data_IF_214676225357
#
_entry.id   IF_214676225357
#
_cell.length_a   1.000
_cell.length_b   1.000
_cell.length_c   1.000
_cell.angle_alpha   90.00
_cell.angle_beta   90.00
_cell.angle_gamma   90.00
#
_symmetry.space_group_name_H-M   'P 1'
#
loop_
_entity.id
_entity.type
_entity.pdbx_description
1 polymer ?
#
# COMPACT_ATOMS: atom_id res chain seq x y z
N UNK A 1 -37.59 -48.91 26.58
CA UNK A 1 -38.64 -48.81 26.39
C UNK A 1 -39.28 -47.94 27.25
N UNK A 2 -40.84 -47.26 27.22
CA UNK A 2 -41.85 -46.43 27.62
C UNK A 2 -41.30 -46.31 28.92
N UNK A 3 -41.45 -44.95 29.84
CA UNK A 3 -42.68 -43.98 30.15
C UNK A 3 -43.74 -44.28 30.80
N UNK A 4 -43.82 -43.18 31.56
CA UNK A 4 -44.71 -42.31 32.00
C UNK A 4 -44.94 -42.16 33.66
N UNK A 5 -44.67 -41.12 34.25
CA UNK A 5 -45.63 -39.78 34.53
C UNK A 5 -46.95 -40.20 34.84
N UNK A 6 -47.68 -39.23 35.57
CA UNK A 6 -47.67 -37.73 36.47
C UNK A 6 -47.44 -37.44 37.07
N UNK A 7 -48.22 -36.16 37.42
CA UNK A 7 -49.02 -35.00 38.86
C UNK A 7 -48.24 -34.50 39.87
N UNK A 8 -48.41 -33.91 40.84
CA UNK A 8 -49.35 -32.72 40.57
C UNK A 8 -48.67 -31.13 41.08
N UNK A 9 -49.34 -29.69 41.22
CA UNK A 9 -50.15 -29.06 40.72
C UNK A 9 -49.74 -27.74 41.34
N UNK A 10 -50.04 -26.68 40.16
CA UNK A 10 -49.63 -25.31 40.38
C UNK A 10 -50.26 -24.28 39.67
N UNK A 11 -50.95 -23.29 39.65
CA UNK A 11 -51.95 -22.44 39.13
C UNK A 11 -51.84 -20.86 39.64
N UNK A 12 -51.20 -19.65 38.54
CA UNK A 12 -52.13 -19.10 38.59
C UNK A 12 -50.75 -17.91 38.22
N UNK A 13 -51.47 -16.75 36.91
CA UNK A 13 -51.13 -15.35 36.32
C UNK A 13 -50.27 -14.13 37.29
N UNK A 14 -49.82 -13.86 36.65
CA UNK A 14 -49.31 -12.42 36.64
C UNK A 14 -47.92 -11.76 36.06
N UNK A 15 -48.77 -11.02 34.59
CA UNK A 15 -47.29 -10.19 34.20
C UNK A 15 -48.58 -8.55 34.59
N UNK A 16 -47.98 -7.22 34.51
CA UNK A 16 -46.52 -7.10 34.45
C UNK A 16 -45.58 -6.40 35.58
N UNK A 17 -44.52 -5.96 35.88
CA UNK A 17 -43.88 -4.78 36.65
C UNK A 17 -42.67 -4.28 35.60
N UNK A 18 -42.87 -3.29 34.74
CA UNK A 18 -41.26 -2.66 34.11
C UNK A 18 -40.80 -1.68 34.94
N UNK A 19 -39.81 -2.42 35.39
CA UNK A 19 -38.59 -1.70 35.97
C UNK A 19 -38.20 -0.99 34.62
N UNK A 20 -38.30 0.48 34.56
CA UNK A 20 -37.70 1.46 33.43
C UNK A 20 -36.54 1.46 34.30
N UNK A 21 -35.53 1.13 33.93
CA UNK A 21 -34.20 1.09 33.73
C UNK A 21 -33.83 2.70 33.06
N UNK A 22 -33.47 4.12 33.92
CA UNK A 22 -33.59 5.14 33.34
C UNK A 22 -32.15 4.93 32.50
N UNK A 23 -32.44 4.88 31.32
CA UNK A 23 -31.35 5.41 30.42
C UNK A 23 -30.46 6.21 30.53
N UNK A 24 -29.08 6.48 30.85
CA UNK A 24 -28.19 7.63 30.55
C UNK A 24 -28.99 8.43 29.66
N UNK A 25 -28.22 9.44 29.38
CA UNK A 25 -28.77 10.75 28.50
C UNK A 25 -27.98 10.63 26.74
N UNK A 26 -28.33 10.06 26.12
CA UNK A 26 -26.93 10.07 25.23
C UNK A 26 -25.64 11.47 25.06
N UNK A 27 -24.66 10.42 24.78
CA UNK A 27 -23.52 11.45 25.09
C UNK A 27 -23.32 12.46 24.03
N UNK A 28 -23.27 13.90 24.39
CA UNK A 28 -23.85 15.10 23.74
C UNK A 28 -22.98 14.95 22.27
N UNK A 29 -23.76 14.91 21.04
CA UNK A 29 -23.35 14.78 19.30
C UNK A 29 -22.35 15.79 18.80
N UNK A 30 -21.29 15.33 19.00
CA UNK A 30 -19.79 16.31 18.52
C UNK A 30 -20.34 16.62 17.13
N UNK A 31 -20.89 18.25 17.08
CA UNK A 31 -21.25 18.54 15.88
C UNK A 31 -20.47 18.79 14.76
N UNK A 32 -20.42 17.81 14.28
CA UNK A 32 -19.91 17.53 12.68
C UNK A 32 -19.73 18.71 11.53
N UNK A 33 -21.03 19.23 11.85
CA UNK A 33 -21.11 20.63 11.00
C UNK A 33 -20.25 22.23 11.40
N UNK A 34 -20.32 21.99 12.71
CA UNK A 34 -19.12 23.19 13.71
C UNK A 34 -18.30 22.70 13.35
N UNK A 35 -17.88 21.11 13.68
CA UNK A 35 -16.51 21.02 13.48
C UNK A 35 -15.84 21.64 12.41
N UNK A 36 -16.32 21.05 11.61
CA UNK A 36 -16.18 21.79 9.55
C UNK A 36 -15.89 23.03 9.24
N UNK A 37 -17.01 23.68 10.27
CA UNK A 37 -17.10 25.15 9.97
C UNK A 37 -15.56 25.75 10.86
N UNK A 38 -15.09 24.98 12.05
CA UNK A 38 -14.14 25.78 12.56
C UNK A 38 -12.76 24.98 12.11
N UNK A 39 -13.03 24.18 11.06
CA UNK A 39 -11.84 23.69 10.63
C UNK A 39 -11.88 24.67 8.97
N UNK A 40 -13.11 24.77 8.50
CA UNK A 40 -12.78 25.76 7.59
C UNK A 40 -12.36 26.94 7.88
N UNK A 41 -12.91 27.96 8.84
CA UNK A 41 -12.36 29.00 9.33
C UNK A 41 -10.76 28.90 9.96
N UNK A 42 -10.30 28.09 10.73
CA UNK A 42 -8.45 27.82 10.96
C UNK A 42 -8.11 27.63 9.62
N UNK A 43 -8.57 27.27 8.63
CA UNK A 43 -7.66 26.98 7.24
C UNK A 43 -7.86 28.66 6.22
N UNK A 44 -8.27 29.89 6.99
CA UNK A 44 -8.44 31.12 6.19
C UNK A 44 -7.76 32.00 6.81
N UNK A 45 -7.62 31.49 8.50
CA UNK A 45 -6.38 32.48 8.89
C UNK A 45 -5.01 31.84 9.29
N UNK A 46 -4.43 30.40 8.28
CA UNK A 46 -3.46 29.61 8.60
C UNK A 46 -2.65 30.45 7.58
N UNK A 47 -1.37 30.85 7.71
CA UNK A 47 -0.84 31.57 7.12
C UNK A 47 -0.21 30.81 5.81
N UNK A 48 0.41 30.88 4.24
CA UNK A 48 0.04 30.18 3.61
C UNK A 48 1.62 30.00 3.33
N UNK A 49 1.62 28.53 2.86
CA UNK A 49 2.93 27.75 2.97
C UNK A 49 4.06 28.56 1.95
N UNK A 50 5.11 29.10 2.39
CA UNK A 50 6.08 29.72 1.61
C UNK A 50 6.79 29.58 0.60
N UNK A 51 6.59 28.25 0.39
CA UNK A 51 6.91 27.64 -0.54
C UNK A 51 6.15 26.54 -1.10
N UNK A 52 6.31 26.49 -2.54
CA UNK A 52 5.27 25.32 -2.57
C UNK A 52 6.05 24.48 -4.12
N UNK A 53 6.70 23.29 -3.71
CA UNK A 53 7.37 22.18 -4.53
C UNK A 53 6.67 21.91 -6.04
N UNK A 54 6.44 23.06 -7.14
CA UNK A 54 5.85 22.40 -8.35
C UNK A 54 7.27 21.72 -9.15
N UNK A 55 7.30 21.03 -10.17
CA UNK A 55 8.21 20.64 -10.71
C UNK A 55 9.25 21.92 -11.32
N UNK A 56 8.66 23.03 -11.31
CA UNK A 56 9.18 24.06 -12.14
C UNK A 56 10.41 24.50 -10.84
N UNK A 57 10.12 24.11 -9.78
CA UNK A 57 10.63 24.65 -8.10
C UNK A 57 11.64 23.49 -8.12
N UNK A 58 12.15 22.61 -8.48
CA UNK A 58 13.01 21.20 -8.14
C UNK A 58 14.56 22.14 -8.83
N UNK A 59 15.27 22.22 -7.74
CA UNK A 59 16.96 22.46 -8.56
C UNK A 59 17.54 21.67 -8.49
N UNK A 60 17.43 22.11 -10.57
CA UNK A 60 18.82 21.39 -11.35
C UNK A 60 19.76 21.35 -11.00
N UNK A 61 20.32 19.95 -10.19
CA UNK A 61 21.59 19.42 -10.38
C UNK A 61 22.10 19.31 -11.88
N UNK A 62 23.04 20.04 -12.37
CA UNK A 62 24.07 20.41 -14.06
C UNK A 62 24.72 19.18 -14.06
N UNK A 63 24.20 18.41 -14.54
CA UNK A 63 24.16 17.01 -15.05
C UNK A 63 23.11 15.99 -15.32
N UNK A 64 22.04 16.42 -14.67
CA UNK A 64 20.86 15.34 -15.08
C UNK A 64 20.09 15.54 -16.34
N UNK A 65 20.55 15.57 -17.35
CA UNK A 65 19.90 14.76 -19.04
C UNK A 65 20.50 13.88 -19.46
N UNK A 66 19.83 13.52 -20.65
CA UNK A 66 19.79 12.21 -21.01
C UNK A 66 20.74 12.14 -22.17
N UNK A 67 21.93 12.44 -22.33
CA UNK A 67 23.42 12.35 -22.80
C UNK A 67 23.31 11.75 -24.27
N UNK A 68 22.97 11.66 -25.52
CA UNK A 68 23.55 11.00 -26.56
C UNK A 68 24.82 11.26 -27.13
N UNK A 69 25.27 9.96 -27.00
CA UNK A 69 26.80 10.48 -27.58
C UNK A 69 26.39 10.58 -28.86
N UNK A 70 27.98 11.73 -29.36
CA UNK A 70 28.41 12.02 -30.61
C UNK A 70 29.97 12.60 -30.54
N UNK A 71 30.52 12.41 -31.11
CA UNK A 71 32.03 12.53 -30.60
C UNK A 71 32.56 13.60 -31.84
N UNK A 72 32.82 14.72 -31.08
CA UNK A 72 33.97 15.82 -31.92
C UNK A 72 34.75 16.48 -31.00
N UNK A 73 35.96 16.69 -31.03
CA UNK A 73 36.78 17.09 -30.77
C UNK A 73 37.79 18.48 -30.08
N UNK A 74 38.08 18.88 -29.21
CA UNK A 74 38.69 19.88 -28.91
C UNK A 74 39.79 20.00 -27.67
N UNK A 75 41.33 20.23 -27.60
CA UNK A 75 41.34 19.81 -26.31
C UNK A 75 41.65 20.94 -25.13
N UNK A 76 41.56 20.91 -24.37
CA UNK A 76 41.68 21.80 -23.03
C UNK A 76 42.67 20.93 -21.87
N UNK A 77 43.24 21.94 -21.28
CA UNK A 77 44.37 21.35 -20.34
C UNK A 77 44.49 20.29 -18.73
N UNK A 78 44.84 19.64 -18.85
CA UNK A 78 44.73 18.59 -17.72
C UNK A 78 45.39 19.52 -16.43
N UNK A 79 43.99 20.19 -15.49
CA UNK A 79 44.56 21.01 -14.19
C UNK A 79 44.28 19.79 -13.18
N UNK A 80 45.12 18.89 -13.19
CA UNK A 80 44.93 17.74 -11.96
C UNK A 80 45.04 18.21 -11.12
N UNK A 81 43.96 18.97 -10.45
CA UNK A 81 44.06 18.82 -8.48
C UNK A 81 43.86 17.13 -8.35
N UNK A 82 44.55 16.94 -7.53
CA UNK A 82 44.60 15.14 -6.98
C UNK A 82 42.89 15.21 -6.49
N UNK A 83 42.42 14.58 -7.42
CA UNK A 83 41.11 13.98 -6.10
C UNK A 83 42.01 13.37 -5.36
N UNK A 84 41.56 13.71 -3.59
CA UNK A 84 41.80 13.34 -2.57
C UNK A 84 41.23 11.62 -2.72
N UNK A 85 42.08 10.44 -2.79
CA UNK A 85 41.58 9.40 -2.79
C UNK A 85 41.06 8.92 -2.05
N UNK A 86 39.45 8.49 -1.81
CA UNK A 86 38.35 8.04 -0.61
C UNK A 86 39.49 6.08 -0.84
N UNK A 87 39.66 6.09 0.43
CA UNK A 87 40.16 4.76 0.72
C UNK A 87 39.52 3.55 0.17
N UNK A 88 39.99 2.56 -0.65
CA UNK A 88 39.05 1.27 -1.08
C UNK A 88 38.17 0.47 -0.23
N UNK A 89 38.27 1.23 0.76
CA UNK A 89 37.06 0.79 1.74
C UNK A 89 35.93 1.62 2.12
N UNK A 90 36.46 2.98 1.82
CA UNK A 90 35.20 3.42 1.77
C UNK A 90 34.06 3.48 0.31
N UNK A 91 34.96 3.32 -0.85
CA UNK A 91 34.12 3.06 -1.72
C UNK A 91 33.30 1.51 -1.87
N UNK A 92 33.84 0.61 -1.21
CA UNK A 92 32.93 -0.44 -1.06
C UNK A 92 32.07 -0.02 -0.39
N UNK A 93 32.05 0.66 0.91
CA UNK A 93 30.91 0.93 1.76
C UNK A 93 29.96 1.50 0.72
N UNK A 94 29.92 2.36 0.14
CA UNK A 94 29.12 3.09 -0.54
C UNK A 94 28.33 1.50 -1.65
N UNK A 95 28.87 1.04 -2.26
CA UNK A 95 28.29 -0.22 -3.17
C UNK A 95 27.96 -1.10 -2.25
N UNK A 96 28.06 -1.45 -1.47
CA UNK A 96 27.30 -2.14 -0.06
C UNK A 96 26.16 -1.88 0.25
N UNK A 97 26.00 0.06 0.16
CA UNK A 97 24.93 0.25 0.53
C UNK A 97 24.07 0.56 -0.50
N UNK A 98 24.84 0.67 -1.90
CA UNK A 98 23.83 1.07 -3.33
C UNK A 98 22.89 -0.55 -3.54
N UNK A 99 23.99 -1.68 -3.34
CA UNK A 99 23.41 -2.65 -3.07
C UNK A 99 22.06 -3.34 -2.06
N UNK A 100 22.18 -2.66 -0.74
CA UNK A 100 21.47 -3.03 0.05
C UNK A 100 20.14 -2.36 -0.38
N UNK A 101 20.26 -1.21 -0.97
CA UNK A 101 19.25 -0.05 -1.49
C UNK A 101 18.34 -0.82 -2.37
N UNK A 102 19.12 -1.56 -3.39
CA UNK A 102 18.57 -2.02 -4.71
C UNK A 102 17.41 -3.25 -4.23
N UNK A 103 18.32 -3.91 -3.33
CA UNK A 103 17.64 -5.13 -2.58
C UNK A 103 16.54 -5.15 -2.16
N UNK A 104 16.34 -3.87 -1.27
CA UNK A 104 15.08 -3.40 -0.07
C UNK A 104 14.18 -2.85 -0.98
N UNK A 105 14.31 -2.11 -1.97
CA UNK A 105 13.19 -2.04 -3.04
C UNK A 105 12.51 -3.02 -3.97
N UNK A 106 13.62 -3.81 -4.20
CA UNK A 106 12.97 -5.33 -4.68
C UNK A 106 11.86 -5.66 -3.98
N UNK A 107 12.52 -6.12 -2.87
CA UNK A 107 11.43 -6.49 -1.47
C UNK A 107 10.42 -5.90 -1.34
N UNK A 108 10.44 -4.68 -1.50
CA UNK A 108 9.55 -3.51 -1.04
C UNK A 108 8.08 -3.47 -1.85
N UNK A 109 9.05 -3.63 -3.61
CA UNK A 109 7.98 -3.90 -4.20
C UNK A 109 7.18 -5.48 -4.30
N UNK A 110 7.82 -6.70 -3.98
CA UNK A 110 7.28 -7.77 -3.94
C UNK A 110 5.83 -7.76 -2.65
N UNK A 111 6.63 -7.40 -1.92
CA UNK A 111 5.85 -7.45 -0.16
C UNK A 111 4.62 -6.44 -0.56
N UNK A 112 4.45 -5.23 -1.30
CA UNK A 112 3.43 -4.73 -1.76
C UNK A 112 2.50 -5.47 -2.55
N UNK A 113 3.02 -5.84 -3.86
CA UNK A 113 2.21 -6.27 -4.47
C UNK A 113 1.74 -8.04 -3.87
N UNK A 114 2.45 -9.20 -2.85
CA UNK A 114 1.72 -9.98 -2.42
C UNK A 114 0.26 -9.65 -1.42
N UNK A 115 0.67 -8.18 -0.89
CA UNK A 115 -0.18 -7.59 -0.01
C UNK A 115 -1.89 -6.91 -1.33
N UNK A 116 -1.32 -6.75 -2.09
CA UNK A 116 -2.54 -6.18 -3.09
C UNK A 116 -3.10 -7.32 -3.58
N UNK A 117 -2.26 -8.82 -3.74
CA UNK A 117 -3.13 -9.60 -4.21
C UNK A 117 -3.88 -10.22 -3.17
N UNK A 118 -3.41 -10.13 -2.05
CA UNK A 118 -4.54 -10.31 -1.22
C UNK A 118 -5.70 -10.21 -0.57
N UNK A 119 -5.66 -8.67 -1.09
CA UNK A 119 -6.66 -7.54 -0.92
C UNK A 119 -7.42 -7.64 -2.18
N UNK A 120 -7.44 -8.32 -3.49
CA UNK A 120 -7.86 -8.39 -4.41
C UNK A 120 -9.00 -10.18 -4.24
N UNK A 121 -7.72 -10.73 -3.69
CA UNK A 121 -8.93 -12.26 -3.50
C UNK A 121 -9.62 -11.92 -2.65
N UNK A 122 -9.86 -11.43 -1.31
CA UNK A 122 -10.52 -10.35 -0.39
C UNK A 122 -11.92 -9.94 -0.99
N UNK A 123 -11.64 -9.23 -1.94
CA UNK A 123 -12.77 -8.46 -2.37
C UNK A 123 -13.11 -9.33 -3.87
N UNK A 124 -12.68 -10.04 -4.49
CA UNK A 124 -13.75 -11.19 -5.47
C UNK A 124 -13.92 -12.07 -4.31
N UNK A 125 -14.15 -12.53 -3.18
CA UNK A 125 -14.85 -13.11 -2.15
C UNK A 125 -16.09 -12.76 -1.29
N UNK A 126 -15.65 -10.92 -1.41
CA UNK A 126 -17.09 -10.25 -0.98
C UNK A 126 -17.80 -9.99 -2.15
N UNK A 127 -17.25 -9.90 -3.53
CA UNK A 127 -18.22 -9.71 -4.27
C UNK A 127 -18.91 -10.84 -4.70
N UNK A 128 -18.81 -12.31 -4.28
CA UNK A 128 -19.14 -13.54 -4.28
C UNK A 128 -20.08 -13.62 -3.72
N UNK A 129 -20.20 -13.20 -2.18
CA UNK A 129 -21.52 -12.79 -1.39
C UNK A 129 -21.86 -11.71 -1.08
N UNK A 130 -21.57 -10.41 -1.88
CA UNK A 130 -22.81 -9.54 -1.78
C UNK A 130 -23.79 -9.58 -3.17
N UNK A 131 -25.11 -9.27 -1.91
CA UNK A 131 -25.89 -8.71 -2.80
C UNK A 131 -26.18 -6.84 -3.65
N UNK A 132 -26.15 -6.80 -4.29
CA UNK A 132 -26.09 -5.44 -4.74
C UNK A 132 -27.37 -4.50 -4.46
N UNK A 133 -26.84 -3.48 -3.97
CA UNK A 133 -28.37 -2.78 -3.56
C UNK A 133 -29.19 -1.70 -4.68
N UNK A 134 -28.09 -1.92 -6.13
CA UNK A 134 -29.36 -1.21 -7.24
C UNK A 134 -29.56 -2.66 -7.84
N UNK A 135 -30.66 -2.46 -7.66
CA UNK A 135 -31.25 -4.35 -8.65
C UNK A 135 -31.17 -4.30 -10.12
N UNK A 136 -30.89 -3.01 -10.76
CA UNK A 136 -30.06 -3.10 -11.81
C UNK A 136 -28.76 -3.32 -12.39
N UNK A 137 -27.74 -3.40 -11.10
CA UNK A 137 -26.93 -3.91 -11.06
C UNK A 137 -26.56 -5.30 -10.97
N UNK A 138 -27.57 -6.02 -9.95
CA UNK A 138 -27.17 -7.24 -9.50
C UNK A 138 -28.23 -8.09 -10.60
N UNK A 139 -29.49 -7.25 -11.72
CA UNK A 139 -29.91 -8.13 -12.88
C UNK A 139 -28.61 -8.37 -13.69
N UNK A 140 -28.16 -7.18 -13.90
CA UNK A 140 -26.58 -7.23 -14.77
C UNK A 140 -25.67 -8.51 -14.69
N UNK A 141 -25.23 -8.21 -13.86
CA UNK A 141 -24.28 -9.66 -13.03
C UNK A 141 -24.74 -10.59 -12.65
N UNK A 142 -25.99 -10.67 -12.88
CA UNK A 142 -26.10 -12.34 -12.79
C UNK A 142 -26.07 -12.66 -14.05
N UNK A 143 -26.25 -11.80 -15.63
CA UNK A 143 -26.09 -12.34 -16.74
C UNK A 143 -24.59 -12.16 -17.00
N UNK A 144 -23.53 -11.20 -16.93
CA UNK A 144 -22.60 -11.27 -17.17
C UNK A 144 -21.38 -11.32 -16.28
N UNK A 145 -21.65 -11.61 -15.37
CA UNK A 145 -20.51 -11.73 -13.90
C UNK A 145 -19.47 -10.93 -14.18
N UNK A 146 -19.51 -9.79 -14.63
CA UNK A 146 -18.60 -8.76 -14.91
C UNK A 146 -17.96 -8.62 -13.89
N UNK A 147 -17.75 -7.97 -12.68
CA UNK A 147 -16.93 -7.45 -11.91
C UNK A 147 -16.50 -9.09 -11.04
N UNK A 148 -17.00 -10.31 -10.89
CA UNK A 148 -16.44 -11.52 -11.01
C UNK A 148 -15.35 -11.69 -11.73
N UNK A 149 -15.72 -11.56 -13.01
CA UNK A 149 -14.87 -11.61 -14.15
C UNK A 149 -13.23 -10.95 -13.85
N UNK A 150 -13.47 -9.73 -13.67
CA UNK A 150 -12.48 -8.65 -13.67
C UNK A 150 -11.81 -9.02 -12.40
N UNK A 151 -12.24 -9.51 -11.05
CA UNK A 151 -12.02 -9.53 -10.34
C UNK A 151 -10.15 -10.38 -10.54
N UNK A 152 -11.04 -11.86 -11.22
CA UNK A 152 -10.26 -12.81 -11.52
C UNK A 152 -8.90 -12.29 -12.33
N UNK A 153 -9.20 -11.47 -13.31
CA UNK A 153 -8.01 -11.36 -14.14
C UNK A 153 -6.98 -10.31 -13.78
N UNK A 154 -7.62 -9.27 -12.36
CA UNK A 154 -6.94 -8.51 -11.54
C UNK A 154 -5.81 -9.12 -10.81
N UNK A 155 -6.50 -10.32 -10.24
CA UNK A 155 -5.57 -11.26 -9.46
C UNK A 155 -4.45 -11.86 -10.46
N UNK A 156 -5.08 -12.85 -11.66
CA UNK A 156 -3.86 -13.29 -12.64
C UNK A 156 -2.88 -12.51 -12.95
N UNK A 157 -3.31 -11.72 -13.20
CA UNK A 157 -2.05 -10.02 -13.59
C UNK A 157 -1.39 -9.87 -12.67
N UNK A 158 -2.44 -10.04 -10.83
CA UNK A 158 -1.10 -9.62 -10.05
C UNK A 158 0.06 -10.49 -9.73
N UNK A 159 -0.39 -11.81 -9.99
CA UNK A 159 0.37 -12.94 -10.38
C UNK A 159 1.26 -13.07 -10.87
N UNK A 160 1.72 -12.53 -12.19
CA UNK A 160 2.03 -12.92 -12.95
C UNK A 160 3.55 -11.70 -12.95
N UNK A 161 2.79 -10.14 -12.07
CA UNK A 161 3.72 -9.24 -11.78
C UNK A 161 4.31 -9.94 -10.55
N UNK A 162 3.83 -10.61 -9.45
CA UNK A 162 4.61 -11.06 -7.99
C UNK A 162 5.65 -12.28 -9.06
N UNK A 163 5.41 -13.12 -9.94
CA UNK A 163 6.71 -13.78 -10.85
C UNK A 163 7.49 -12.99 -11.38
N UNK A 164 6.95 -11.88 -12.00
CA UNK A 164 8.16 -10.99 -12.82
C UNK A 164 8.83 -10.33 -11.43
N UNK A 165 8.85 -10.07 -10.52
CA UNK A 165 9.25 -9.17 -9.28
C UNK A 165 10.22 -10.17 -8.59
N UNK A 166 9.55 -11.76 -8.29
CA UNK A 166 10.54 -12.76 -8.01
C UNK A 166 11.82 -12.82 -9.23
N UNK A 167 11.59 -12.70 -10.54
CA UNK A 167 12.56 -13.26 -10.90
C UNK A 167 13.36 -12.07 -11.34
N UNK A 168 13.08 -10.95 -11.19
CA UNK A 168 13.96 -9.41 -11.09
C UNK A 168 14.77 -9.35 -9.90
N UNK A 169 14.12 -9.78 -8.59
CA UNK A 169 15.11 -10.28 -7.84
C UNK A 169 16.20 -11.34 -7.57
N UNK A 170 16.05 -12.19 -8.31
CA UNK A 170 16.85 -13.41 -8.68
C UNK A 170 18.03 -12.70 -9.56
N UNK A 171 17.32 -12.09 -10.83
CA UNK A 171 18.48 -11.95 -11.93
C UNK A 171 19.30 -10.31 -10.44
N UNK A 172 18.62 -9.44 -9.62
CA UNK A 172 19.75 -8.95 -9.01
C UNK A 172 20.74 -9.67 -8.14
N UNK A 173 20.41 -10.63 -7.39
CA UNK A 173 21.02 -11.87 -7.03
C UNK A 173 22.29 -12.37 -7.77
N UNK A 174 22.24 -12.35 -9.39
CA UNK A 174 23.18 -12.83 -10.27
C UNK A 174 24.12 -11.83 -10.55
N UNK A 175 23.21 -9.94 -10.62
CA UNK A 175 24.19 -9.53 -11.09
C UNK A 175 24.99 -8.72 -10.05
N UNK A 176 24.78 -8.93 -8.82
CA UNK A 176 25.32 -8.60 -7.38
C UNK A 176 26.79 -9.75 -7.60
N UNK A 177 26.63 -11.25 -7.71
CA UNK A 177 27.46 -11.99 -7.98
C UNK A 177 28.27 -11.77 -9.47
N UNK A 178 28.05 -11.36 -10.09
CA UNK A 178 28.96 -10.92 -11.76
C UNK A 178 29.69 -9.63 -11.17
N UNK A 179 29.38 -8.65 -10.11
CA UNK A 179 30.09 -7.61 -9.62
C UNK A 179 30.72 -8.01 -8.32
N UNK A 180 31.26 -9.03 -7.96
CA UNK A 180 31.59 -9.79 -7.09
C UNK A 180 31.79 -9.09 -5.58
N UNK A 181 30.17 -9.06 -5.65
CA UNK A 181 29.93 -8.34 -4.14
C UNK A 181 29.44 -9.56 -3.42
N UNK A 182 30.07 -9.53 -2.10
CA UNK A 182 29.34 -10.78 -0.80
C UNK A 182 28.39 -10.80 -1.25
N UNK A 183 27.37 -12.06 -1.00
CA UNK A 183 25.77 -12.49 -0.88
C UNK A 183 25.11 -11.74 0.45
N UNK A 184 26.38 -11.44 1.31
CA UNK A 184 25.60 -10.84 2.56
C UNK A 184 25.31 -9.44 2.48
N UNK A 185 25.29 -8.86 1.14
CA UNK A 185 24.94 -7.67 0.41
C UNK A 185 23.70 -7.59 0.31
N UNK A 186 23.06 -8.93 -0.34
CA UNK A 186 21.85 -9.62 -0.65
C UNK A 186 20.84 -9.55 0.15
N UNK A 187 21.25 -9.86 1.79
CA UNK A 187 20.19 -9.96 2.49
C UNK A 187 19.56 -9.02 3.38
N UNK A 188 18.59 -8.81 3.73
CA UNK A 188 17.73 -8.06 4.73
C UNK A 188 18.25 -7.78 5.82
#
# INVERSE_FOLDING_TARGET
MRRMTPALLGLLLAFPLALFAQQPPPPPEQDVVAAARKAREAKKNAQKAKFVFTNDNIPQSPGSGPSVAGPAAAPAEPSVKPAAGASPEEDRKKEEAEWRKKFAEARGKLATAEKELDILQRELNLNRQQYYSDPNKTLREEYTRGDVNKGKADIDAKKLEIAQLRAALAALEDDLRRAGGPPAWARP
#
